data_IF_918808375063
#
_entry.id   IF_918808375063
#
_cell.length_a   1.000
_cell.length_b   1.000
_cell.length_c   1.000
_cell.angle_alpha   90.00
_cell.angle_beta   90.00
_cell.angle_gamma   90.00
#
_symmetry.space_group_name_H-M   'P 1'
#
loop_
_entity.id
_entity.type
_entity.pdbx_description
1 polymer ?
#
# COMPACT_ATOMS: atom_id res chain seq x y z
N UNK A 1 17.75 10.54 14.11
CA UNK A 1 16.69 9.84 13.36
C UNK A 1 16.97 10.69 11.56
N UNK A 2 18.21 10.52 11.17
CA UNK A 2 18.43 10.69 9.65
C UNK A 2 18.78 9.20 9.11
N UNK A 3 19.13 8.35 10.27
CA UNK A 3 19.28 6.45 9.80
C UNK A 3 17.95 5.87 9.31
N UNK A 4 17.15 6.31 10.66
CA UNK A 4 15.56 5.54 10.19
C UNK A 4 14.61 6.30 8.74
N UNK A 5 15.19 7.12 8.84
CA UNK A 5 14.62 8.25 7.30
C UNK A 5 14.95 7.79 5.96
N UNK A 6 16.43 7.72 5.90
CA UNK A 6 17.23 6.81 4.86
C UNK A 6 16.71 5.40 4.99
N UNK A 7 16.47 4.79 6.18
CA UNK A 7 16.15 3.55 6.02
C UNK A 7 14.74 2.89 5.78
N UNK A 8 13.72 4.08 5.85
CA UNK A 8 12.62 4.07 5.56
C UNK A 8 12.15 4.73 3.41
N UNK A 9 13.21 5.33 3.66
CA UNK A 9 12.98 6.04 1.90
C UNK A 9 13.89 4.60 1.04
N UNK A 10 14.63 3.92 1.57
CA UNK A 10 15.51 2.85 0.97
C UNK A 10 14.32 1.24 0.92
N UNK A 11 13.65 1.44 1.94
CA UNK A 11 12.75 0.50 1.80
C UNK A 11 11.17 0.71 1.07
N UNK A 12 10.78 2.25 0.98
CA UNK A 12 9.98 2.47 -0.30
C UNK A 12 10.58 2.26 -1.37
N UNK A 13 11.92 2.87 -2.11
CA UNK A 13 11.99 2.43 -3.28
C UNK A 13 12.37 0.92 -3.61
N UNK A 14 13.10 0.21 -2.92
CA UNK A 14 13.38 -0.73 -3.54
C UNK A 14 12.37 -2.24 -3.25
N UNK A 15 11.29 -1.99 -2.03
CA UNK A 15 10.51 -2.94 -2.06
C UNK A 15 9.28 -3.01 -2.25
N UNK A 16 8.47 -1.29 -1.92
CA UNK A 16 7.48 -1.04 -2.00
C UNK A 16 6.94 -0.18 -3.45
N UNK A 17 7.42 0.97 -3.93
CA UNK A 17 7.61 1.34 -5.27
C UNK A 17 7.35 1.04 -6.17
N UNK A 18 8.22 -0.04 -6.68
CA UNK A 18 8.14 -1.08 -7.58
C UNK A 18 6.72 -1.87 -7.61
N UNK A 19 6.25 -2.47 -6.96
CA UNK A 19 5.66 -3.23 -7.21
C UNK A 19 3.97 -2.45 -7.02
N UNK A 20 4.06 -1.33 -6.33
CA UNK A 20 3.24 -0.03 -6.28
C UNK A 20 2.77 0.88 -8.17
N UNK A 21 4.02 1.16 -8.59
CA UNK A 21 3.84 1.48 -9.82
C UNK A 21 3.37 0.62 -10.69
N UNK A 22 3.84 -0.91 -10.87
CA UNK A 22 3.01 -1.47 -11.70
C UNK A 22 1.61 -1.65 -11.61
N UNK A 23 1.36 -2.23 -10.49
CA UNK A 23 0.00 -1.84 -10.39
C UNK A 23 -1.09 -0.62 -10.88
N UNK A 24 -0.48 0.55 -10.49
CA UNK A 24 -0.61 1.87 -11.08
C UNK A 24 -0.77 1.77 -12.33
N UNK A 25 0.63 1.34 -12.71
CA UNK A 25 0.21 1.62 -14.47
C UNK A 25 -0.83 0.28 -14.94
N UNK A 26 -0.90 -0.40 -14.08
CA UNK A 26 -1.82 -1.41 -14.62
C UNK A 26 -3.33 -1.41 -14.64
N UNK A 27 -3.54 -0.53 -13.50
CA UNK A 27 -5.09 -0.18 -13.18
C UNK A 27 -5.39 1.02 -14.22
N UNK A 28 -4.32 1.57 -14.83
CA UNK A 28 -4.39 3.47 -14.48
C UNK A 28 -4.35 4.32 -14.00
N UNK A 29 -4.15 3.70 -12.52
CA UNK A 29 -4.92 4.80 -11.33
C UNK A 29 -3.67 5.42 -10.63
N UNK A 30 -3.96 6.94 -10.41
CA UNK A 30 -3.06 7.79 -9.60
C UNK A 30 -2.76 6.88 -8.54
N UNK A 31 -1.61 7.40 -7.82
CA UNK A 31 -0.79 7.06 -6.69
C UNK A 31 -1.83 6.86 -5.76
N UNK A 32 -2.77 8.38 -6.00
CA UNK A 32 -3.53 8.45 -4.29
C UNK A 32 -4.77 7.78 -4.40
N UNK A 33 -5.03 7.49 -5.78
CA UNK A 33 -6.00 6.42 -5.91
C UNK A 33 -5.95 5.28 -5.66
N UNK A 34 -4.58 4.58 -5.32
CA UNK A 34 -4.11 3.38 -5.00
C UNK A 34 -3.77 3.64 -3.86
N UNK A 35 -3.26 4.43 -3.04
CA UNK A 35 -3.61 4.79 -1.77
C UNK A 35 -5.03 4.50 -0.81
N UNK A 36 -5.74 4.98 -1.26
CA UNK A 36 -7.40 4.84 -0.62
C UNK A 36 -7.61 3.62 -1.21
N UNK A 37 -7.41 3.31 -2.19
CA UNK A 37 -8.30 1.78 -2.60
C UNK A 37 -7.66 0.54 -1.57
N UNK A 38 -6.20 0.70 -1.24
CA UNK A 38 -5.78 -0.25 -0.49
C UNK A 38 -5.92 0.23 1.29
N UNK A 39 -5.96 1.65 1.58
CA UNK A 39 -6.87 1.74 2.65
C UNK A 39 -8.10 1.07 3.09
N UNK A 40 -8.63 1.32 2.41
CA UNK A 40 -10.02 0.68 2.11
C UNK A 40 -9.86 -0.87 1.78
N UNK A 41 -8.92 -1.53 1.26
CA UNK A 41 -9.34 -3.05 1.41
C UNK A 41 -8.61 -3.79 2.53
N UNK A 42 -7.54 -2.60 3.80
CA UNK A 42 -7.60 -3.04 4.96
C UNK A 42 -7.92 -3.17 6.10
N UNK A 43 -9.43 -1.66 5.41
CA UNK A 43 -10.70 -1.50 6.63
C UNK A 43 -11.31 -2.57 6.50
N UNK A 44 -11.71 -3.39 4.94
CA UNK A 44 -12.62 -4.33 4.43
C UNK A 44 -11.73 -5.78 5.69
N UNK A 45 -10.66 -5.78 5.45
CA UNK A 45 -9.89 -6.99 5.72
C UNK A 45 -9.80 -6.78 7.36
N UNK A 46 -9.99 -5.99 7.77
CA UNK A 46 -9.65 -5.34 9.30
C UNK A 46 -11.38 -6.12 9.97
N UNK A 47 -12.18 -5.00 9.41
CA UNK A 47 -13.71 -5.87 9.90
C UNK A 47 -14.15 -7.19 9.14
N UNK A 48 -13.70 -7.72 8.30
CA UNK A 48 -13.81 -9.38 8.33
C UNK A 48 -13.38 -10.64 9.31
N UNK A 49 -12.39 -9.88 9.68
CA UNK A 49 -11.77 -10.42 11.03
C UNK A 49 -12.09 -9.83 12.18
N UNK A 50 -12.89 -9.02 12.49
CA UNK A 50 -12.98 -8.39 14.03
C UNK A 50 -14.20 -9.17 14.44
N UNK A 51 -14.54 -10.42 14.11
CA UNK A 51 -15.68 -11.16 14.46
C UNK A 51 -15.49 -11.65 16.19
N UNK A 52 -14.54 -12.06 16.79
CA UNK A 52 -14.44 -11.86 18.04
C UNK A 52 -14.29 -10.67 19.12
N UNK A 53 -14.18 -9.55 18.12
CA UNK A 53 -14.08 -8.30 19.15
C UNK A 53 -15.04 -7.83 19.57
N UNK A 54 -14.77 -6.86 20.81
CA UNK A 54 -16.35 -6.07 21.32
C UNK A 54 -16.87 -5.48 20.34
N UNK A 55 -18.35 -5.17 20.68
CA UNK A 55 -19.24 -4.48 19.98
C UNK A 55 -18.66 -3.04 19.56
N UNK A 56 -18.21 -2.37 20.29
CA UNK A 56 -17.76 -0.70 20.26
C UNK A 56 -16.65 -0.94 19.18
N UNK A 57 -15.43 -1.90 19.36
CA UNK A 57 -14.39 -1.90 18.23
C UNK A 57 -15.09 -2.37 17.01
N UNK A 58 -15.72 -3.33 16.58
CA UNK A 58 -16.86 -3.72 15.43
C UNK A 58 -17.12 -2.43 14.45
N UNK A 59 -17.87 -2.05 15.79
CA UNK A 59 -18.97 -0.42 14.99
C UNK A 59 -17.60 0.97 14.12
N UNK A 60 -16.97 0.83 15.02
CA UNK A 60 -15.63 1.53 14.86
C UNK A 60 -15.09 1.35 13.46
N UNK A 61 -14.56 -0.16 13.25
CA UNK A 61 -14.20 -0.30 12.23
C UNK A 61 -15.23 -0.66 10.69
N UNK A 62 -16.31 -0.71 11.17
CA UNK A 62 -17.25 -0.63 9.92
C UNK A 62 -17.36 1.11 9.55
N UNK A 63 -17.23 1.62 10.67
CA UNK A 63 -17.95 2.69 9.98
C UNK A 63 -16.36 4.06 9.25
N UNK A 64 -15.01 3.00 10.26
CA UNK A 64 -14.21 3.63 9.35
C UNK A 64 -14.03 2.78 8.08
N UNK A 65 -14.32 1.83 7.49
CA UNK A 65 -14.61 0.85 6.14
C UNK A 65 -15.44 2.13 5.41
N UNK A 66 -16.23 2.44 5.80
CA UNK A 66 -17.79 3.04 4.90
C UNK A 66 -16.94 4.53 4.75
N UNK A 67 -15.90 4.89 6.18
CA UNK A 67 -15.22 6.74 5.67
C UNK A 67 -14.13 6.21 4.31
N UNK A 68 -13.58 5.26 4.52
CA UNK A 68 -12.58 5.04 3.41
C UNK A 68 -13.19 4.57 2.16
N UNK A 69 -13.97 3.65 2.35
CA UNK A 69 -14.91 3.30 0.59
C UNK A 69 -15.36 5.04 0.06
N UNK A 70 -15.80 5.73 0.99
CA UNK A 70 -16.69 7.25 -0.14
C UNK A 70 -15.34 7.79 0.24
N UNK A 71 -14.25 7.77 0.72
CA UNK A 71 -12.86 8.63 0.36
C UNK A 71 -12.21 8.00 -1.44
N UNK A 72 -12.41 6.73 -1.14
CA UNK A 72 -11.93 6.28 -2.10
C UNK A 72 -12.51 6.41 -3.37
N UNK A 73 -14.36 6.47 -3.26
CA UNK A 73 -15.08 6.30 -4.46
C UNK A 73 -14.70 7.72 -5.19
N UNK A 74 -15.22 8.78 -4.40
CA UNK A 74 -15.51 10.21 -4.12
C UNK A 74 -14.37 11.16 -4.80
N UNK A 75 -13.43 11.04 -3.81
CA UNK A 75 -12.12 11.76 -4.03
C UNK A 75 -10.67 10.96 -4.30
N UNK A 76 -10.76 10.26 -5.14
CA UNK A 76 -10.12 9.05 -5.83
C UNK A 76 -8.51 10.04 -5.40
N UNK A 77 -8.51 10.74 -6.56
CA UNK A 77 -7.26 11.73 -6.69
C UNK A 77 -6.75 12.60 -6.16
N UNK A 78 -7.26 13.22 -4.78
CA UNK A 78 -7.26 14.27 -3.84
C UNK A 78 -5.44 13.72 -3.13
N UNK A 79 -4.73 15.15 -3.37
CA UNK A 79 -3.63 14.53 -2.76
C UNK A 79 -3.58 13.93 -1.18
N UNK A 80 -2.72 12.92 -1.33
CA UNK A 80 -2.58 12.79 0.36
C UNK A 80 -1.07 12.76 1.12
N UNK A 81 -1.33 13.00 2.72
CA UNK A 81 0.05 13.01 2.86
C UNK A 81 0.63 11.48 3.72
N UNK A 82 1.19 11.12 3.53
CA UNK A 82 2.04 9.91 4.68
C UNK A 82 2.85 10.53 5.51
N UNK A 83 2.33 9.70 7.12
CA UNK A 83 3.25 10.27 8.04
C UNK A 83 4.22 9.13 8.59
N UNK A 84 5.90 9.81 8.31
CA UNK A 84 6.90 8.72 8.55
C UNK A 84 6.78 7.96 9.72
N UNK A 85 6.11 8.80 10.96
CA UNK A 85 6.14 8.12 12.28
C UNK A 85 4.70 6.49 12.16
N UNK A 86 4.09 7.15 11.90
CA UNK A 86 2.73 5.72 11.48
C UNK A 86 3.56 4.68 10.29
N UNK A 87 4.05 5.26 9.52
CA UNK A 87 5.00 4.00 9.09
C UNK A 87 5.76 2.98 9.49
N UNK A 88 6.83 3.97 10.48
CA UNK A 88 7.70 3.42 11.37
C UNK A 88 6.74 2.12 12.43
N UNK A 89 5.52 3.03 13.15
CA UNK A 89 4.51 2.23 13.80
C UNK A 89 4.47 0.38 13.03
N UNK A 90 3.70 1.12 11.87
CA UNK A 90 3.13 -0.15 11.26
C UNK A 90 4.53 -1.10 10.48
N UNK A 91 5.42 -0.53 10.44
CA UNK A 91 6.99 -1.26 10.49
C UNK A 91 7.11 -2.51 11.84
N UNK A 92 7.17 -1.70 12.92
CA UNK A 92 7.03 -2.33 14.37
C UNK A 92 6.76 -3.61 14.29
N UNK A 93 5.05 -3.33 13.79
CA UNK A 93 3.60 -4.35 14.57
C UNK A 93 4.29 -5.47 13.49
N UNK A 94 4.64 -4.87 12.32
CA UNK A 94 4.94 -6.10 11.19
C UNK A 94 6.29 -6.53 11.66
N UNK A 95 7.47 -6.61 11.87
CA UNK A 95 8.37 -7.00 12.42
C UNK A 95 8.03 -7.95 13.51
N UNK A 96 7.40 -7.56 14.41
CA UNK A 96 6.91 -8.27 15.97
C UNK A 96 6.30 -9.58 15.31
N UNK A 97 5.30 -9.54 14.61
CA UNK A 97 4.08 -10.54 13.56
C UNK A 97 4.62 -11.38 12.85
N UNK A 98 6.40 -11.38 11.96
CA UNK A 98 7.16 -11.74 11.22
C UNK A 98 8.15 -12.50 12.56
N UNK A 99 8.44 -11.71 13.00
CA UNK A 99 9.07 -12.65 14.15
C UNK A 99 7.97 -13.89 15.06
N UNK A 100 6.82 -13.76 15.17
CA UNK A 100 5.89 -14.64 15.99
C UNK A 100 5.88 -16.02 15.09
N UNK A 101 5.66 -15.29 13.57
CA UNK A 101 5.62 -16.13 12.72
C UNK A 101 6.87 -17.53 12.41
N UNK A 102 8.04 -16.62 12.87
CA UNK A 102 9.49 -17.54 12.54
C UNK A 102 9.27 -18.14 13.30
N UNK A 103 8.80 -17.78 14.76
CA UNK A 103 9.31 -18.80 16.30
C UNK A 103 8.35 -19.99 16.09
N UNK A 104 7.71 -20.46 14.72
CA UNK A 104 6.27 -21.47 14.35
C UNK A 104 5.00 -21.22 14.86
N UNK A 105 4.94 -19.84 14.67
CA UNK A 105 3.06 -19.19 14.76
C UNK A 105 2.69 -19.33 13.32
N UNK A 106 1.43 -19.49 13.15
CA UNK A 106 0.38 -19.44 12.09
C UNK A 106 1.00 -18.24 11.65
N UNK A 107 0.39 -17.64 9.89
CA UNK A 107 0.40 -16.36 9.67
C UNK A 107 -0.89 -15.53 9.92
N UNK A 108 -0.44 -14.71 10.86
CA UNK A 108 -2.03 -13.68 11.74
C UNK A 108 -2.15 -13.15 10.20
N UNK A 109 -3.55 -12.87 10.40
CA UNK A 109 -4.48 -11.61 9.56
C UNK A 109 -4.15 -10.68 9.64
N UNK A 110 -3.24 -9.89 11.10
CA UNK A 110 -2.80 -8.81 11.19
C UNK A 110 -1.18 -8.41 10.52
N UNK A 111 -0.52 -9.78 9.90
CA UNK A 111 0.87 -9.18 9.77
C UNK A 111 -0.04 -8.94 8.07
N UNK A 112 -0.73 -9.83 7.41
CA UNK A 112 -1.40 -8.97 6.01
C UNK A 112 -1.80 -8.27 6.14
N UNK A 113 -2.64 -7.59 7.04
CA UNK A 113 -3.25 -6.54 7.34
C UNK A 113 -2.20 -4.91 7.49
N UNK A 114 -1.26 -5.16 8.11
CA UNK A 114 0.24 -4.24 8.05
C UNK A 114 0.96 -4.27 6.91
N UNK A 115 1.20 -5.28 6.10
CA UNK A 115 1.44 -5.15 4.83
C UNK A 115 0.88 -4.32 4.00
N UNK A 116 -0.60 -4.52 3.60
CA UNK A 116 -1.44 -3.88 2.93
C UNK A 116 -1.50 -2.39 3.51
N UNK A 117 -1.21 -1.85 4.87
CA UNK A 117 -1.50 -0.88 4.82
C UNK A 117 0.09 -0.32 4.45
N UNK A 118 1.10 -0.65 4.54
CA UNK A 118 2.14 -0.19 4.08
C UNK A 118 2.41 0.09 2.57
N UNK A 119 1.93 -0.96 2.17
CA UNK A 119 1.60 -0.63 0.43
C UNK A 119 0.88 0.29 0.09
N UNK A 120 -0.37 1.20 1.11
CA UNK A 120 -1.13 2.25 0.66
C UNK A 120 -0.27 3.30 1.01
N UNK A 121 0.66 3.53 2.70
CA UNK A 121 1.00 4.59 3.18
C UNK A 121 2.15 4.95 1.81
N UNK A 122 3.14 3.67 1.55
CA UNK A 122 4.21 4.03 0.65
C UNK A 122 3.63 4.30 -0.71
N UNK A 123 2.64 4.01 -1.11
CA UNK A 123 1.68 4.83 -2.69
C UNK A 123 2.02 6.10 -1.87
N UNK A 124 1.21 7.17 -1.50
CA UNK A 124 1.06 8.36 -0.93
C UNK A 124 2.21 8.82 -1.06
N UNK A 125 3.77 7.92 -0.65
CA UNK A 125 5.08 8.86 -0.79
C UNK A 125 5.20 8.84 -2.69
N UNK A 126 5.11 8.49 -3.30
CA UNK A 126 5.39 8.60 -4.71
C UNK A 126 5.14 9.64 -5.20
N UNK A 127 5.95 10.54 -5.70
CA UNK A 127 5.69 11.78 -6.10
C UNK A 127 4.99 11.77 -7.75
N UNK A 128 5.77 10.87 -8.53
CA UNK A 128 5.25 11.13 -9.77
C UNK A 128 5.37 8.94 -10.46
N UNK A 129 4.13 8.74 -11.03
CA UNK A 129 4.42 7.53 -11.82
C UNK A 129 4.70 7.63 -13.01
N UNK A 130 6.31 6.76 -13.12
CA UNK A 130 6.83 6.86 -14.67
C UNK A 130 5.91 6.55 -15.37
N UNK A 131 6.13 7.24 -16.84
CA UNK A 131 5.19 6.52 -17.86
C UNK A 131 5.78 5.08 -17.77
N UNK A 132 4.55 4.58 -18.62
CA UNK A 132 4.85 2.75 -18.83
C UNK A 132 6.21 3.23 -20.20
N UNK A 133 7.13 2.58 -20.34
CA UNK A 133 8.44 2.50 -21.25
C UNK A 133 7.57 2.02 -22.42
N UNK A 134 7.61 2.80 -23.60
CA UNK A 134 6.59 2.03 -24.79
C UNK A 134 7.72 0.97 -25.20
N UNK A 135 7.34 -0.46 -25.00
CA UNK A 135 8.03 -1.95 -25.02
C UNK A 135 8.88 -0.81 -26.81
N UNK A 136 10.42 -1.32 -26.61
CA UNK A 136 11.11 -0.55 -27.69
C UNK A 136 10.70 -0.94 -29.20
N UNK A 137 9.77 -0.05 -29.84
CA UNK A 137 9.38 -0.45 -31.55
C UNK A 137 10.79 -0.45 -31.83
N UNK A 138 11.81 -1.22 -31.64
CA UNK A 138 13.06 -1.25 -32.11
C UNK A 138 13.23 -2.83 -32.96
N UNK A 139 12.06 -3.41 -33.64
CA UNK A 139 12.14 -4.52 -34.62
C UNK A 139 11.81 -4.04 -35.75
N UNK A 140 10.74 -2.60 -35.95
CA UNK A 140 10.41 -2.38 -37.59
C UNK A 140 11.09 -1.80 -38.06
N UNK A 141 12.32 -0.90 -37.38
CA UNK A 141 13.14 0.57 -38.17
C UNK A 141 14.40 -0.58 -39.01
N UNK A 142 14.25 -1.72 -38.76
CA UNK A 142 15.20 -2.86 -39.08
C UNK A 142 14.32 -3.30 -40.92
N UNK A 143 13.22 -2.90 -40.93
CA UNK A 143 12.55 -3.77 -42.17
C UNK A 143 11.75 -2.18 -43.10
N UNK A 144 12.62 -1.00 -42.60
CA UNK A 144 12.40 0.13 -43.50
C UNK A 144 13.87 0.53 -44.21
N UNK A 145 14.74 -0.38 -43.69
CA UNK A 145 16.18 -0.23 -44.30
C UNK A 145 16.68 -1.88 -45.07
N UNK A 146 15.53 -2.52 -45.23
CA UNK A 146 15.89 -3.73 -46.15
C UNK A 146 15.43 -4.16 -47.33
#
# INVERSE_FOLDING_TARGET
>A
MMILTRLDAWLGMNLFHPPIILLCQLTRQTQYAMYRALWFFACCHATYYAKDDGWGWAAFLWLWTIITFISAAFTPDVPTQSFGLFRFFVWSMLVIDLIGIASGGALHSLAIRNLIILFAEYAATIKAIPPRRKRERRTSAKEARA
#
